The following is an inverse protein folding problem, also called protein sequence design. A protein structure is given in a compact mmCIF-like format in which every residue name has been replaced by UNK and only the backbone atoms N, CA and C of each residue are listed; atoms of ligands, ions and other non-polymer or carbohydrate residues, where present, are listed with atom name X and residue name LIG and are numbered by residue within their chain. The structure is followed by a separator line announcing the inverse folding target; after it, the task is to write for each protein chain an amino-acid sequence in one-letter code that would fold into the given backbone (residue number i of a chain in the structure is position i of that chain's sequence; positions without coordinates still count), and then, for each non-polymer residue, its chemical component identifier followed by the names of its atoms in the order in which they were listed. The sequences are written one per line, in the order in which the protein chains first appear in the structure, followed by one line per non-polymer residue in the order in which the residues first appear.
data_IF_001116806825
#
_entry.id   IF_001116806825
#
_cell.length_a   1.000
_cell.length_b   1.000
_cell.length_c   1.000
_cell.angle_alpha   90.00
_cell.angle_beta   90.00
_cell.angle_gamma   90.00
#
_symmetry.space_group_name_H-M   'P 1'
#
loop_
_entity.id
_entity.type
_entity.pdbx_description
1 polymer ?
#
# COMPACT_ATOMS: atom_id res chain seq x y z
N UNK A 1 -24.21 1.33 8.42
CA UNK A 1 -23.47 0.00 7.98
C UNK A 1 -22.04 0.38 7.37
N UNK A 2 -20.64 -0.22 7.55
CA UNK A 2 -19.90 0.47 7.08
C UNK A 2 -19.75 -0.77 6.11
N UNK A 3 -19.75 -0.24 4.76
CA UNK A 3 -19.99 -0.69 3.31
C UNK A 3 -18.32 -0.84 2.68
N UNK A 4 -17.51 -1.84 2.66
CA UNK A 4 -16.22 -1.04 1.87
C UNK A 4 -15.85 -1.20 0.34
N UNK A 5 -15.16 0.50 0.34
CA UNK A 5 -14.74 0.56 -1.27
C UNK A 5 -13.56 0.53 -1.54
N UNK A 6 -12.95 1.06 -2.69
CA UNK A 6 -11.62 0.77 -2.89
C UNK A 6 -11.26 2.37 -3.73
N UNK A 7 -10.37 2.37 -2.51
CA UNK A 7 -9.46 3.40 -2.88
C UNK A 7 -8.00 3.17 -3.69
N UNK A 8 -7.33 4.16 -4.52
CA UNK A 8 -6.61 4.47 -5.03
C UNK A 8 -5.76 5.32 -4.85
N UNK A 9 -4.42 5.64 -4.72
CA UNK A 9 -3.67 6.76 -4.46
C UNK A 9 -2.79 7.19 -5.09
N UNK A 10 -2.62 7.22 -6.74
CA UNK A 10 -1.19 7.35 -7.28
C UNK A 10 -0.53 8.69 -7.48
N UNK A 11 -0.31 8.90 -8.54
CA UNK A 11 0.65 10.30 -9.25
C UNK A 11 2.09 10.36 -8.94
N UNK A 12 2.70 11.23 -9.08
CA UNK A 12 3.80 11.16 -9.37
C UNK A 12 4.30 12.26 -7.84
N UNK A 13 3.79 12.95 -7.04
CA UNK A 13 4.05 13.89 -5.55
C UNK A 13 3.54 12.75 -4.54
N UNK A 14 4.73 13.27 -3.96
CA UNK A 14 4.45 12.60 -2.64
C UNK A 14 3.02 13.10 -1.62
N UNK A 15 3.27 11.80 -1.02
CA UNK A 15 1.79 11.87 -0.01
C UNK A 15 1.24 10.31 -0.25
N UNK A 16 1.24 9.66 -1.18
CA UNK A 16 0.31 8.66 -1.38
C UNK A 16 0.19 7.36 -0.24
N UNK A 17 1.46 6.92 0.22
CA UNK A 17 1.35 6.40 1.19
C UNK A 17 1.42 6.90 2.66
N UNK A 18 1.74 8.34 2.91
CA UNK A 18 1.19 9.14 4.02
C UNK A 18 -0.41 9.12 4.28
N UNK A 19 -0.72 9.61 2.60
CA UNK A 19 -2.88 9.59 3.42
C UNK A 19 -3.13 7.99 3.44
N UNK A 20 -2.75 7.29 2.77
CA UNK A 20 -2.93 5.88 3.45
C UNK A 20 -2.63 5.16 5.14
N UNK A 21 -1.68 5.77 5.27
CA UNK A 21 -1.62 6.02 6.71
C UNK A 21 -2.06 6.34 7.84
N UNK A 22 -2.44 7.54 6.91
CA UNK A 22 -3.64 8.64 8.08
C UNK A 22 -5.04 8.37 8.00
N UNK A 23 -5.50 7.49 6.64
CA UNK A 23 -6.79 7.12 6.91
C UNK A 23 -6.37 5.57 8.01
N UNK A 24 -5.64 4.89 7.49
CA UNK A 24 -5.34 3.48 8.69
C UNK A 24 -5.57 4.14 10.08
N UNK A 25 -4.65 5.05 10.59
CA UNK A 25 -4.80 5.98 11.81
C UNK A 25 -6.38 6.60 12.25
N UNK A 26 -7.21 7.31 10.96
CA UNK A 26 -8.58 7.12 11.18
C UNK A 26 -9.61 6.52 11.50
N UNK A 27 -9.04 5.45 11.09
CA UNK A 27 -10.14 3.94 10.84
C UNK A 27 -9.63 3.13 12.59
N UNK A 28 -8.16 3.05 12.67
CA UNK A 28 -7.92 2.49 13.96
C UNK A 28 -8.47 3.50 15.53
N UNK A 29 -8.52 4.52 15.46
CA UNK A 29 -9.04 5.64 16.41
C UNK A 29 -10.50 5.68 16.51
N UNK A 30 -11.29 4.53 15.60
CA UNK A 30 -12.60 4.62 15.33
C UNK A 30 -12.77 2.86 16.43
N UNK A 31 -11.93 2.15 16.36
CA UNK A 31 -12.02 0.72 17.26
C UNK A 31 -11.72 -0.30 15.79
N UNK A 32 -11.71 0.12 14.44
CA UNK A 32 -11.40 -1.02 13.37
C UNK A 32 -10.16 -1.43 13.30
N UNK A 33 -10.20 -2.81 12.29
CA UNK A 33 -9.35 -3.69 12.23
C UNK A 33 -8.49 -3.34 11.39
N UNK A 34 -7.43 -2.74 11.02
CA UNK A 34 -6.26 -2.45 10.05
C UNK A 34 -5.04 -3.46 9.95
N UNK A 35 -4.94 -3.53 8.70
CA UNK A 35 -4.07 -4.51 8.09
C UNK A 35 -3.15 -3.70 7.10
N UNK A 36 -2.03 -3.64 7.47
CA UNK A 36 -0.74 -2.69 6.04
C UNK A 36 -0.36 -3.88 5.58
N UNK A 37 0.32 -4.19 4.68
CA UNK A 37 0.82 -5.06 3.60
C UNK A 37 1.86 -3.73 2.78
N UNK A 38 3.37 -3.87 2.86
CA UNK A 38 4.04 -3.23 1.97
C UNK A 38 5.03 -3.94 1.10
N UNK A 39 4.62 -3.82 -0.47
CA UNK A 39 5.39 -4.06 -1.19
C UNK A 39 6.76 -3.38 -1.28
N UNK A 40 7.76 -4.19 -1.90
CA UNK A 40 9.43 -3.42 -1.81
C UNK A 40 10.04 -3.18 -0.36
N UNK A 41 9.22 -2.83 0.35
CA UNK A 41 9.71 -2.37 1.90
C UNK A 41 10.22 -3.80 2.71
N UNK A 42 11.05 -3.54 3.29
CA UNK A 42 11.52 -4.51 4.62
C UNK A 42 11.50 -4.33 5.66
N UNK A 43 11.66 -5.31 6.72
CA UNK A 43 11.36 -5.10 8.04
C UNK A 43 12.78 -4.17 8.72
N UNK A 44 13.63 -4.22 8.13
CA UNK A 44 15.03 -4.07 8.65
C UNK A 44 15.04 -2.50 8.68
N UNK A 45 14.03 -1.40 8.13
CA UNK A 45 14.37 -0.61 8.29
C UNK A 45 12.64 0.69 8.58
N UNK A 46 12.05 0.52 9.39
CA UNK A 46 10.85 0.86 9.91
C UNK A 46 10.52 2.23 9.57
N UNK A 47 9.67 2.50 9.38
CA UNK A 47 9.34 4.32 9.14
C UNK A 47 9.06 4.90 10.68
N UNK A 48 8.85 6.03 10.06
CA UNK A 48 8.47 6.90 11.42
C UNK A 48 6.48 6.65 11.73
N UNK A 49 6.09 6.20 10.60
CA UNK A 49 4.23 6.00 10.91
C UNK A 49 4.69 4.69 10.96
N UNK A 50 5.26 3.82 10.90
CA UNK A 50 5.34 2.04 11.35
C UNK A 50 5.58 2.30 12.82
N UNK A 51 6.58 2.89 13.50
CA UNK A 51 7.26 3.28 14.67
C UNK A 51 5.92 3.30 15.71
N UNK A 52 5.33 4.34 15.10
CA UNK A 52 4.58 4.90 15.99
C UNK A 52 2.61 4.53 16.28
N UNK A 53 2.46 3.76 15.32
CA UNK A 53 0.92 3.70 15.08
C UNK A 53 1.18 2.02 15.79
N UNK A 54 1.84 1.03 15.25
CA UNK A 54 2.83 0.01 16.30
C UNK A 54 2.72 -0.14 17.66
N UNK A 55 2.94 1.40 18.16
CA UNK A 55 3.47 1.60 19.26
C UNK A 55 1.76 2.16 20.48
N UNK A 56 1.07 3.02 19.58
CA UNK A 56 -0.42 2.98 19.35
C UNK A 56 -1.73 1.66 19.69
N UNK A 57 -1.29 1.33 18.25
CA UNK A 57 -2.10 0.06 18.22
C UNK A 57 -1.57 -1.28 18.28
N UNK A 58 -1.28 -1.96 19.29
CA UNK A 58 -0.41 -3.03 18.86
C UNK A 58 -1.12 -4.33 18.23
N UNK A 59 -2.17 -4.40 17.93
CA UNK A 59 -3.01 -4.82 17.28
C UNK A 59 -3.43 -4.95 15.67
N UNK A 60 -2.70 -3.56 15.36
CA UNK A 60 -2.30 -3.10 14.00
C UNK A 60 -1.50 -4.35 13.31
N UNK A 61 -1.42 -5.14 12.40
CA UNK A 61 -0.75 -5.90 11.84
C UNK A 61 -0.11 -5.07 10.30
N UNK A 62 0.91 -4.71 10.24
CA UNK A 62 2.43 -4.57 9.14
C UNK A 62 3.05 -5.58 8.56
N UNK A 63 2.67 -5.38 7.47
CA UNK A 63 3.51 -6.86 6.65
C UNK A 63 4.57 -6.34 5.44
N UNK A 64 5.56 -5.92 5.57
CA UNK A 64 6.58 -5.77 4.59
C UNK A 64 6.48 -7.25 3.88
N UNK A 65 6.44 -7.17 2.54
CA UNK A 65 6.76 -8.19 1.82
C UNK A 65 7.93 -7.39 0.90
N UNK A 66 9.14 -6.94 0.83
CA UNK A 66 10.17 -6.41 0.26
C UNK A 66 11.63 -6.85 0.32
N UNK A 67 12.53 -6.96 -0.06
CA UNK A 67 13.80 -6.43 0.57
C UNK A 67 14.32 -5.05 1.04
N UNK A 68 13.47 -3.92 0.50
CA UNK A 68 13.93 -2.79 0.81
C UNK A 68 14.15 -2.25 0.15
N UNK A 69 14.75 -2.15 -1.23
CA UNK A 69 15.32 -1.66 -2.20
C UNK A 69 14.51 -1.86 -3.47
N UNK A 70 14.78 -0.39 -4.16
CA UNK A 70 14.25 -0.59 -5.46
C UNK A 70 14.40 -1.53 -6.48
N UNK A 71 13.68 -2.15 -7.20
CA UNK A 71 14.28 -3.08 -8.60
C UNK A 71 14.60 -2.17 -9.84
N UNK A 72 15.32 -2.39 -10.07
CA UNK A 72 15.93 -2.14 -11.24
C UNK A 72 16.56 -3.23 -12.32
N UNK A 73 15.60 -3.34 -13.21
CA UNK A 73 15.76 -4.07 -14.38
C UNK A 73 15.00 -5.46 -13.85
N UNK A 74 15.12 -6.62 -14.48
CA UNK A 74 14.81 -7.38 -13.87
C UNK A 74 14.29 -7.96 -12.59
N UNK A 75 13.26 -8.21 -11.87
CA UNK A 75 13.62 -8.90 -10.50
C UNK A 75 13.93 -10.21 -10.31
N UNK A 76 14.64 -10.72 -8.85
CA UNK A 76 15.35 -11.71 -8.81
C UNK A 76 14.18 -12.64 -8.56
N UNK A 77 14.74 -13.91 -8.37
CA UNK A 77 13.78 -14.93 -8.06
C UNK A 77 13.19 -14.81 -6.17
N UNK A 78 14.00 -14.27 -5.42
CA UNK A 78 13.71 -14.45 -4.03
C UNK A 78 12.66 -12.43 -4.22
N UNK A 79 12.94 -12.01 -4.89
CA UNK A 79 11.69 -10.46 -5.36
C UNK A 79 10.57 -11.46 -5.78
N UNK A 80 10.54 -11.78 -6.57
CA UNK A 80 9.58 -12.85 -6.62
C UNK A 80 8.64 -13.72 -5.83
N UNK A 81 9.42 -14.39 -5.21
CA UNK A 81 8.64 -15.29 -3.85
C UNK A 81 8.37 -14.45 -3.33
N UNK A 82 8.70 -13.52 -2.55
CA UNK A 82 8.28 -12.34 -1.45
C UNK A 82 7.06 -11.95 -2.04
N UNK A 83 7.25 -11.06 -2.93
CA UNK A 83 5.92 -10.87 -3.90
C UNK A 83 4.45 -11.71 -3.53
N UNK A 84 4.95 -12.81 -4.30
CA UNK A 84 4.24 -13.65 -4.53
C UNK A 84 3.37 -14.00 -3.22
N UNK A 85 4.11 -14.55 -1.70
CA UNK A 85 3.80 -15.00 -0.93
C UNK A 85 3.11 -13.74 0.07
N UNK A 86 3.04 -12.06 -0.15
CA UNK A 86 2.19 -11.08 -0.13
C UNK A 86 1.42 -10.88 -0.54
N UNK A 87 1.18 -11.20 -1.69
CA UNK A 87 -0.12 -11.25 -2.48
C UNK A 87 -1.33 -12.20 -2.09
N UNK A 88 -0.16 -13.54 -2.08
CA UNK A 88 -1.30 -14.44 -1.39
C UNK A 88 -2.06 -14.14 -0.04
N UNK A 89 -1.28 -13.61 0.74
CA UNK A 89 -1.59 -13.25 2.36
C UNK A 89 -2.95 -12.03 1.62
N UNK A 90 -2.66 -11.18 0.83
CA UNK A 90 -3.57 -9.78 1.02
C UNK A 90 -4.67 -10.60 0.56
N UNK A 91 -4.76 -11.64 -0.55
CA UNK A 91 -5.91 -12.51 -1.17
C UNK A 91 -6.73 -12.86 -0.32
N UNK A 92 -6.04 -13.63 1.04
CA UNK A 92 -6.98 -14.59 1.72
C UNK A 92 -7.22 -13.14 2.50
N UNK A 93 -7.14 -12.16 3.14
CA UNK A 93 -7.24 -11.40 4.57
C UNK A 93 -7.86 -10.61 3.82
N UNK A 94 -8.07 -9.88 2.53
CA UNK A 94 -9.18 -9.55 1.61
C UNK A 94 -10.96 -9.90 1.89
N UNK A 95 -10.60 -11.10 1.29
CA UNK A 95 -11.78 -11.92 1.39
C UNK A 95 -12.15 -12.55 2.93
N UNK A 96 -11.37 -12.34 3.60
CA UNK A 96 -11.85 -12.95 4.93
C UNK A 96 -12.92 -12.50 5.56
N UNK A 97 -13.24 -10.94 5.95
CA UNK A 97 -14.40 -10.46 6.14
C UNK A 97 -13.85 -9.91 7.49
N UNK A 98 -12.46 -10.26 8.03
CA UNK A 98 -12.00 -10.34 9.29
C UNK A 98 -11.63 -8.72 9.57
N UNK A 99 -11.16 -7.69 8.30
CA UNK A 99 -10.53 -6.77 8.54
C UNK A 99 -11.48 -5.56 7.98
N UNK A 100 -11.49 -4.52 8.65
CA UNK A 100 -12.56 -3.58 8.30
C UNK A 100 -11.57 -2.73 6.96
N UNK A 101 -10.49 -2.66 6.91
CA UNK A 101 -9.42 -2.28 5.83
C UNK A 101 -8.36 -2.89 5.62
N UNK A 102 -8.18 -2.92 4.42
CA UNK A 102 -6.70 -3.33 3.57
C UNK A 102 -6.18 -2.65 2.95
N UNK A 103 -4.52 -2.52 3.64
CA UNK A 103 -3.69 -1.68 2.47
C UNK A 103 -2.95 -2.04 1.78
N UNK A 104 -2.60 -2.13 0.63
CA UNK A 104 -1.48 -2.56 -0.28
C UNK A 104 -0.82 -1.39 -0.69
N UNK A 105 0.30 -1.29 0.29
CA UNK A 105 0.84 0.02 0.03
C UNK A 105 2.15 -0.43 -1.32
N UNK A 106 2.47 0.72 -2.38
CA UNK A 106 3.23 0.62 -3.22
C UNK A 106 3.25 -0.92 -4.16
N UNK A 107 1.91 -0.94 -4.34
CA UNK A 107 1.35 -2.25 -5.26
C UNK A 107 1.53 -2.08 -6.98
N UNK A 108 1.60 -0.55 -7.57
CA UNK A 108 1.76 -0.45 -8.48
C UNK A 108 3.18 -0.22 -8.99
N UNK A 109 4.42 0.05 -8.31
CA UNK A 109 5.44 0.22 -8.41
C UNK A 109 5.72 -1.59 -8.41
N UNK A 110 4.78 -2.08 -7.82
CA UNK A 110 5.34 -4.14 -7.55
C UNK A 110 4.86 -4.44 -9.14
N UNK A 111 3.67 -4.00 -10.00
CA UNK A 111 3.03 -4.30 -10.74
C UNK A 111 4.05 -3.83 -11.48
N UNK A 112 4.29 -2.41 -11.80
CA UNK A 112 5.81 -2.23 -12.82
C UNK A 112 7.11 -2.57 -12.97
N UNK A 113 7.34 -3.27 -11.48
CA UNK A 113 8.38 -4.02 -12.01
C UNK A 113 8.65 -5.80 -12.43
N UNK A 114 6.82 -6.24 -12.49
CA UNK A 114 6.96 -7.27 -12.63
C UNK A 114 6.68 -8.12 -11.77
N UNK A 115 6.75 -7.98 -10.44
CA UNK A 115 6.06 -8.56 -9.13
C UNK A 115 5.12 -9.18 -9.17
N UNK A 116 4.03 -8.42 -9.45
CA UNK A 116 2.46 -8.60 -9.32
C UNK A 116 2.18 -8.59 -10.75
N UNK A 117 1.11 -9.42 -11.41
CA UNK A 117 0.78 -9.11 -12.51
C UNK A 117 -0.98 -7.94 -12.34
N UNK A 118 -1.89 -7.74 -13.48
CA UNK A 118 -2.65 -6.76 -13.12
C UNK A 118 -4.00 -7.65 -12.92
N UNK A 119 -3.84 -9.06 -13.47
CA UNK A 119 -4.99 -10.19 -13.17
C UNK A 119 -5.08 -10.29 -11.71
N UNK A 120 -4.37 -10.33 -11.20
CA UNK A 120 -3.85 -10.32 -9.45
C UNK A 120 -4.43 -9.21 -9.00
N UNK A 121 -3.98 -7.91 -9.42
CA UNK A 121 -4.42 -6.63 -8.85
C UNK A 121 -6.18 -6.83 -8.46
N UNK A 122 -6.31 -6.64 -10.23
CA UNK A 122 -8.20 -6.94 -10.07
C UNK A 122 -8.55 -7.81 -9.24
N UNK A 123 -8.18 -9.58 -9.24
CA UNK A 123 -8.71 -10.32 -8.04
C UNK A 123 -8.54 -9.96 -6.96
N UNK A 124 -8.10 -9.04 -6.34
CA UNK A 124 -7.88 -8.65 -5.11
C UNK A 124 -9.19 -7.70 -4.86
N UNK A 125 -9.82 -7.00 -5.80
CA UNK A 125 -11.05 -5.78 -6.05
C UNK A 125 -11.86 -6.64 -6.02
N UNK A 126 -12.06 -7.92 -6.67
CA UNK A 126 -13.04 -8.28 -6.97
C UNK A 126 -13.81 -9.25 -6.16
N UNK A 127 -12.41 -10.05 -5.12
CA UNK A 127 -12.61 -10.80 -4.00
C UNK A 127 -12.48 -10.20 -2.51
N UNK A 128 -12.41 -9.20 -3.08
CA UNK A 128 -12.53 -8.50 -1.17
C UNK A 128 -14.15 -8.20 -0.70
N UNK A 129 -14.02 -8.97 0.72
CA UNK A 129 -15.36 -8.47 1.49
C UNK A 129 -16.29 -7.06 0.83
N UNK A 130 -17.40 -7.70 1.06
CA UNK A 130 -18.18 -6.61 0.92
C UNK A 130 -18.18 -5.29 2.36
N UNK A 131 -17.23 -5.75 3.73
CA UNK A 131 -17.33 -5.14 4.76
C UNK A 131 -15.90 -4.59 4.78
N UNK A 132 -14.96 -4.54 3.61
CA UNK A 132 -13.86 -4.55 3.88
C UNK A 132 -13.10 -3.66 2.69
N UNK A 133 -12.34 -2.68 3.33
CA UNK A 133 -12.15 -1.13 2.65
C UNK A 133 -10.66 -1.60 1.85
N UNK A 134 -10.59 -1.50 0.66
CA UNK A 134 -9.18 -1.78 0.07
C UNK A 134 -8.52 -0.66 -0.55
N UNK A 135 -6.88 0.22 0.09
CA UNK A 135 -6.46 0.55 -0.14
C UNK A 135 -5.67 0.26 -1.46
N UNK A 136 -5.32 0.30 -2.29
CA UNK A 136 -3.81 0.46 -3.52
C UNK A 136 -3.27 1.68 -3.40
N UNK A 137 -1.74 1.96 -3.37
CA UNK A 137 -1.19 2.94 -3.48
C UNK A 137 -0.05 2.32 -4.44
N UNK A 138 0.61 3.94 -4.77
CA UNK A 138 1.80 3.91 -5.68
C UNK A 138 1.75 4.36 -7.23
N UNK A 139 3.26 4.83 -8.12
CA UNK A 139 3.08 5.52 -8.86
C UNK A 139 2.26 4.56 -10.12
N UNK A 140 1.70 5.25 -10.62
CA UNK A 140 0.99 5.08 -11.60
C UNK A 140 0.30 3.66 -12.06
N UNK A 141 -0.66 3.86 -11.24
CA UNK A 141 -2.11 2.83 -11.65
C UNK A 141 -2.68 2.82 -12.81
N UNK A 142 -2.66 1.43 -13.23
CA UNK A 142 -3.37 1.09 -14.25
C UNK A 142 -4.62 1.68 -14.40
N UNK A 143 -4.96 1.76 -16.07
CA UNK A 143 -6.25 2.32 -15.90
C UNK A 143 -7.33 1.56 -15.47
N UNK A 144 -7.32 -0.01 -15.92
CA UNK A 144 -8.08 -0.65 -15.73
C UNK A 144 -8.64 -0.57 -14.11
N UNK A 145 -7.43 -0.29 -13.29
CA UNK A 145 -7.69 -0.64 -11.70
C UNK A 145 -8.45 0.70 -11.31
N UNK A 146 -7.92 2.44 -11.81
CA UNK A 146 -8.69 3.22 -11.85
C UNK A 146 -10.30 3.19 -12.31
N UNK A 147 -10.53 2.55 -13.55
CA UNK A 147 -12.10 2.34 -13.73
C UNK A 147 -12.50 1.49 -12.59
N UNK A 148 -11.95 0.37 -12.06
CA UNK A 148 -12.86 0.00 -10.83
C UNK A 148 -12.79 0.45 -9.79
N UNK A 149 -11.60 1.20 -9.48
CA UNK A 149 -12.08 1.72 -7.90
C UNK A 149 -13.35 2.69 -7.76
N UNK A 150 -13.49 2.81 -6.49
CA UNK A 150 -14.87 3.94 -5.93
C UNK A 150 -14.10 5.37 -5.78
N UNK A 151 -13.16 5.26 -5.48
CA UNK A 151 -12.16 6.75 -4.81
C UNK A 151 -10.48 6.60 -6.04
N UNK A 152 -10.27 8.03 -6.44
CA UNK A 152 -8.83 7.91 -7.14
C UNK A 152 -8.57 9.10 -7.00
N UNK A 153 -7.43 9.02 -5.94
CA UNK A 153 -6.37 10.51 -6.01
C UNK A 153 -5.28 10.65 -6.21
N UNK A 154 -5.35 11.57 -7.94
CA UNK A 154 -3.72 11.83 -8.10
C UNK A 154 -3.10 12.71 -7.55
N UNK A 155 -2.10 12.44 -6.83
CA UNK A 155 -1.24 13.29 -6.33
C UNK A 155 0.05 13.98 -7.12
N UNK A 156 -0.66 15.09 -8.14
CA UNK A 156 0.45 15.88 -8.89
C UNK A 156 1.48 16.28 -8.67
N UNK A 157 2.81 16.30 -8.97
CA UNK A 157 4.09 16.73 -8.53
C UNK A 157 3.93 18.44 -9.25
N UNK A 158 3.59 19.25 -8.26
CA UNK A 158 3.33 20.23 -8.70
C UNK A 158 5.36 21.41 -8.28
N UNK A 159 5.60 20.26 -7.20
CA UNK A 159 6.99 21.00 -6.88
C UNK A 159 7.68 19.74 -5.97
N UNK A 160 8.87 19.62 -5.78
CA UNK A 160 8.94 19.38 -4.98
C UNK A 160 11.03 19.35 -4.22
N UNK A 161 11.09 19.18 -3.18
CA UNK A 161 12.59 19.77 -2.87
C UNK A 161 13.89 18.93 -3.03
N UNK A 162 13.22 17.85 -3.79
CA UNK A 162 14.60 17.14 -4.45
C UNK A 162 14.74 17.65 -5.72
N UNK A 163 14.23 18.46 -6.21
CA UNK A 163 14.59 18.98 -7.55
C UNK A 163 15.79 20.47 -7.68
N UNK A 164 15.70 20.72 -5.82
CA UNK A 164 16.16 21.77 -5.23
C UNK A 164 17.54 20.83 -4.86
N UNK A 165 17.96 20.02 -4.87
CA UNK A 165 19.11 19.00 -4.54
C UNK A 165 19.05 18.55 -3.18
N UNK A 166 17.77 19.04 -2.59
CA UNK A 166 17.58 18.55 -0.84
C UNK A 166 17.39 17.10 -0.30
N UNK A 167 17.96 16.55 0.13
CA UNK A 167 17.87 15.14 0.30
C UNK A 167 17.03 14.73 1.61
N UNK A 168 16.40 13.14 1.18
CA UNK A 168 15.54 12.68 1.92
C UNK A 168 15.68 13.47 3.45
N UNK A 169 14.46 13.84 4.18
CA UNK A 169 14.77 13.65 5.92
C UNK A 169 14.00 13.15 6.99
N UNK A 170 14.45 12.89 8.31
CA UNK A 170 14.12 12.05 9.00
C UNK A 170 12.78 12.54 9.74
N UNK A 171 11.43 12.24 9.59
CA UNK A 171 10.12 12.82 10.06
C UNK A 171 9.64 13.20 8.99
N UNK A 172 9.84 13.88 7.31
CA UNK A 172 9.06 14.02 6.53
C UNK A 172 9.42 13.14 5.23
N UNK A 173 10.46 12.43 4.69
CA UNK A 173 10.29 11.60 3.75
C UNK A 173 10.28 10.25 4.53
N UNK A 174 10.96 10.11 5.23
CA UNK A 174 10.94 8.36 6.30
C UNK A 174 11.07 8.31 8.22
#
# INVERSE_FOLDING_TARGET
MWEGLVEVYTGDGKGKTTCAFGLALRALGRGKKVIIFQFIKSISSPSGEVIALKKAFPELEIIPGGMGRFIIGEPTEEDLSLAKDLYNRILLTVSSDKYDMVIADEIFPAYRAGLISLEEVIELINKKSAGTELVLTGRGAPEEIIRLAHLVTEMKKIKHPYEQGIKARIGIEY
#
